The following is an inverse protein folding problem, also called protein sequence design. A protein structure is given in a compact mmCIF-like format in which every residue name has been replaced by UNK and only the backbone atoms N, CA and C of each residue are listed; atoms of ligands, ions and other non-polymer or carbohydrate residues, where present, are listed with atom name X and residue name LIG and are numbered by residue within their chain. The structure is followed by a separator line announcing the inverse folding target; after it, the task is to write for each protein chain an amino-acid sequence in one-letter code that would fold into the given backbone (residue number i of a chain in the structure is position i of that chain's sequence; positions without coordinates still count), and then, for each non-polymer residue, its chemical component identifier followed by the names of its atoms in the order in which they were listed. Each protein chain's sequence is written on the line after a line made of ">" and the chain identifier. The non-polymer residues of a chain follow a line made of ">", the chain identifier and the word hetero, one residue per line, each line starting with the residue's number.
data_IF_188760636068
#
_entry.id   IF_188760636068
#
_cell.length_a   1.000
_cell.length_b   1.000
_cell.length_c   1.000
_cell.angle_alpha   90.00
_cell.angle_beta   90.00
_cell.angle_gamma   90.00
#
_symmetry.space_group_name_H-M   'P 1'
#
loop_
_entity.id
_entity.type
_entity.pdbx_description
1 polymer ?
#
# COMPACT_ATOMS: atom_id res chain seq x y z
N UNK A 1 -4.79 -18.31 37.23
CA UNK A 1 -4.07 -17.92 36.51
C UNK A 1 -5.73 -17.68 34.67
N UNK A 2 -6.59 -16.61 34.59
CA UNK A 2 -7.33 -16.89 34.12
C UNK A 2 -6.79 -16.61 32.34
N UNK A 3 -7.36 -17.94 31.28
CA UNK A 3 -6.70 -17.79 30.00
C UNK A 3 -7.84 -17.10 29.79
N UNK A 4 -7.96 -15.71 29.18
CA UNK A 4 -8.47 -14.83 28.52
C UNK A 4 -8.58 -15.04 27.17
N UNK A 5 -9.39 -16.42 26.36
CA UNK A 5 -8.85 -17.15 25.20
C UNK A 5 -10.02 -15.61 24.28
N UNK A 6 -9.29 -14.38 23.54
CA UNK A 6 -10.11 -13.85 23.25
C UNK A 6 -10.03 -14.95 21.59
N UNK A 7 -11.30 -15.51 21.53
CA UNK A 7 -11.61 -15.84 20.10
C UNK A 7 -11.61 -14.99 18.66
N UNK A 8 -10.49 -14.28 18.28
CA UNK A 8 -10.26 -13.08 17.37
C UNK A 8 -10.40 -14.18 16.06
N UNK A 9 -11.56 -13.21 15.10
CA UNK A 9 -11.94 -13.18 13.97
C UNK A 9 -10.62 -13.72 13.68
N UNK A 10 -10.57 -14.63 12.68
CA UNK A 10 -9.53 -14.90 11.51
C UNK A 10 -9.28 -14.36 10.65
N UNK A 11 -8.23 -13.34 10.12
CA UNK A 11 -7.75 -12.78 9.36
C UNK A 11 -6.54 -13.57 8.88
N UNK A 12 -7.35 -13.65 7.56
CA UNK A 12 -6.30 -14.31 6.43
C UNK A 12 -5.62 -13.99 5.05
N UNK A 13 -6.77 -12.68 4.68
CA UNK A 13 -6.28 -11.84 3.24
C UNK A 13 -5.20 -11.34 3.81
N UNK A 14 -4.32 -10.24 2.88
CA UNK A 14 -3.44 -9.44 3.01
C UNK A 14 -4.18 -8.26 2.64
N UNK A 15 -5.47 -8.05 1.48
CA UNK A 15 -6.13 -6.99 1.60
C UNK A 15 -7.80 -7.42 1.73
N UNK A 16 -7.81 -5.71 3.29
CA UNK A 16 -9.33 -5.99 3.03
C UNK A 16 -9.99 -4.40 2.66
N UNK A 17 -10.82 -4.33 2.58
CA UNK A 17 -11.37 -2.87 1.74
C UNK A 17 -13.11 -2.08 2.35
N UNK A 18 -13.24 -1.46 2.32
CA UNK A 18 -14.39 -0.68 2.93
C UNK A 18 -15.86 -1.45 1.72
N UNK A 19 -15.46 -1.06 0.76
CA UNK A 19 -16.22 -1.46 -0.70
C UNK A 19 -15.60 -2.60 -1.33
N UNK A 20 -17.05 -2.78 -2.50
CA UNK A 20 -16.38 -4.21 -3.55
C UNK A 20 -17.17 -2.66 -4.67
N UNK A 21 -16.16 -2.95 -6.01
CA UNK A 21 -16.64 -2.37 -7.14
C UNK A 21 -17.29 -3.19 -7.86
N UNK A 22 -18.70 -3.31 -8.18
CA UNK A 22 -19.74 -4.00 -9.35
C UNK A 22 -19.93 -3.09 -10.21
N UNK A 23 -20.18 -3.97 -11.25
CA UNK A 23 -20.73 -3.16 -12.60
C UNK A 23 -22.43 -3.79 -12.64
N UNK A 24 -23.17 -2.35 -12.97
CA UNK A 24 -24.54 -2.66 -13.01
C UNK A 24 -24.98 -2.82 -14.11
N UNK A 25 -23.89 -2.59 -15.28
CA UNK A 25 -24.68 -2.53 -17.08
C UNK A 25 -24.39 -1.04 -17.42
N UNK A 26 -24.09 -0.05 -16.77
CA UNK A 26 -23.91 1.45 -16.83
C UNK A 26 -22.76 1.44 -16.50
N UNK A 27 -22.31 1.92 -14.88
CA UNK A 27 -21.38 1.98 -14.17
C UNK A 27 -20.93 1.43 -13.33
N UNK A 28 -19.88 1.59 -13.04
CA UNK A 28 -18.51 0.89 -11.88
C UNK A 28 -19.59 1.72 -10.25
N UNK A 29 -20.07 0.89 -9.66
CA UNK A 29 -20.41 1.49 -8.13
C UNK A 29 -19.84 0.40 -7.15
N UNK A 30 -18.67 1.28 -6.24
CA UNK A 30 -18.76 1.10 -5.23
C UNK A 30 -19.89 0.71 -3.80
N UNK A 31 -19.73 0.08 -3.45
CA UNK A 31 -20.86 -0.89 -2.50
C UNK A 31 -19.96 -1.31 -1.49
N UNK A 32 -20.57 -0.49 -0.18
CA UNK A 32 -20.00 -0.37 1.54
C UNK A 32 -21.34 -1.75 1.78
N UNK A 33 -20.61 -2.84 2.97
CA UNK A 33 -21.99 -3.59 3.39
C UNK A 33 -22.35 -2.28 4.72
N UNK A 34 -24.22 -2.27 5.04
CA UNK A 34 -24.42 -1.62 5.89
C UNK A 34 -24.12 -1.86 7.44
N UNK A 35 -23.30 -2.95 7.44
CA UNK A 35 -23.18 -2.95 9.07
C UNK A 35 -21.38 -2.83 9.16
N UNK A 36 -21.01 -2.02 8.51
CA UNK A 36 -19.26 -1.73 8.40
C UNK A 36 -18.26 -2.69 8.17
N UNK A 37 -19.21 -4.23 8.20
CA UNK A 37 -18.26 -5.16 7.69
C UNK A 37 -17.10 -4.49 6.56
N UNK A 38 -15.72 -5.37 6.38
CA UNK A 38 -15.02 -5.08 5.53
C UNK A 38 -15.22 -6.36 3.73
N UNK A 39 -14.68 -6.11 3.05
CA UNK A 39 -14.54 -6.89 1.99
C UNK A 39 -13.27 -7.68 1.64
N UNK A 40 -12.79 -9.08 1.72
CA UNK A 40 -11.94 -9.74 2.06
C UNK A 40 -11.37 -9.28 0.18
N UNK A 41 -10.00 -9.24 -0.10
CA UNK A 41 -9.65 -8.65 -1.34
C UNK A 41 -10.80 -8.22 -2.18
N UNK A 42 -11.28 -6.74 -2.07
CA UNK A 42 -11.97 -6.14 -2.77
C UNK A 42 -13.03 -6.87 -2.97
N UNK A 43 -13.94 -7.95 -2.82
CA UNK A 43 -14.42 -9.43 -3.17
C UNK A 43 -15.98 -9.98 -2.34
N UNK A 44 -14.89 -9.87 -0.85
CA UNK A 44 -15.80 -11.13 -0.63
C UNK A 44 -16.32 -10.60 1.05
N UNK A 45 -17.82 -10.28 0.78
CA UNK A 45 -18.20 -10.09 2.43
C UNK A 45 -17.30 -10.55 3.24
N UNK A 46 -16.90 -10.19 4.51
CA UNK A 46 -16.40 -10.77 6.12
C UNK A 46 -17.21 -10.44 7.07
N UNK A 47 -16.73 -11.22 8.40
CA UNK A 47 -17.70 -10.69 9.69
C UNK A 47 -16.67 -9.69 10.60
N UNK A 48 -15.66 -8.84 9.93
CA UNK A 48 -14.47 -8.18 10.01
C UNK A 48 -14.90 -6.95 9.93
N UNK A 49 -14.61 -6.21 10.83
CA UNK A 49 -14.77 -4.44 11.11
C UNK A 49 -13.36 -4.15 11.25
N UNK A 50 -12.88 -2.53 11.05
CA UNK A 50 -11.78 -1.90 10.99
C UNK A 50 -11.11 -2.50 12.39
N UNK A 51 -12.06 -1.85 13.08
CA UNK A 51 -11.64 -2.18 14.48
C UNK A 51 -10.96 -3.56 15.06
N UNK A 52 -11.03 -4.92 14.11
CA UNK A 52 -10.51 -6.12 14.69
C UNK A 52 -9.54 -5.69 13.79
N UNK A 53 -8.81 -5.59 12.91
CA UNK A 53 -7.90 -5.64 12.52
C UNK A 53 -6.65 -5.17 12.85
N UNK A 54 -5.64 -5.84 13.02
CA UNK A 54 -4.04 -5.40 13.78
C UNK A 54 -3.84 -4.07 12.56
N UNK A 55 -2.69 -3.65 14.26
CA UNK A 55 -2.06 -2.60 13.47
C UNK A 55 -0.90 -2.51 12.42
N UNK A 56 -0.61 -3.59 11.93
CA UNK A 56 0.09 -3.95 10.62
C UNK A 56 -0.70 -3.72 9.56
N UNK A 57 -1.83 -3.70 9.50
CA UNK A 57 -2.70 -2.93 8.23
C UNK A 57 -2.83 -1.92 8.29
N UNK A 58 -2.34 -0.96 7.00
CA UNK A 58 -2.17 0.07 6.66
C UNK A 58 -3.51 0.48 5.71
N UNK A 59 -3.93 1.69 6.52
CA UNK A 59 -4.86 2.26 5.60
C UNK A 59 -4.37 3.09 4.35
N UNK A 60 -5.36 2.98 3.48
CA UNK A 60 -5.06 3.54 2.20
C UNK A 60 -5.91 2.93 1.02
N UNK A 61 -5.81 4.17 0.06
CA UNK A 61 -7.07 3.69 -1.26
C UNK A 61 -6.12 2.60 -2.16
N UNK A 62 -6.57 1.60 -2.22
CA UNK A 62 -6.05 0.23 -3.08
C UNK A 62 -6.98 -0.64 -4.10
N UNK A 63 -6.76 -0.50 -5.38
CA UNK A 63 -7.28 -0.78 -6.76
C UNK A 63 -9.05 0.13 -6.25
N UNK A 64 -8.95 1.16 -6.34
CA UNK A 64 -9.82 2.82 -5.94
C UNK A 64 -10.57 2.05 -5.41
N UNK A 65 -10.18 1.47 -4.07
CA UNK A 65 -11.30 1.35 -2.81
C UNK A 65 -10.21 1.84 -1.47
N UNK A 66 -10.79 2.10 -0.51
CA UNK A 66 -10.89 2.26 0.71
C UNK A 66 -10.54 1.36 1.63
N UNK A 67 -9.73 0.83 1.94
CA UNK A 67 -9.09 -0.47 2.68
C UNK A 67 -7.72 -0.42 3.40
N UNK A 68 -7.24 -1.65 3.47
CA UNK A 68 -6.33 -2.01 4.64
C UNK A 68 -5.95 -3.04 3.85
N UNK A 69 -4.18 -2.69 3.74
CA UNK A 69 -3.46 -3.38 2.86
C UNK A 69 -2.15 -4.46 4.11
N UNK A 70 -1.84 -5.58 4.45
CA UNK A 70 -1.47 -5.95 5.66
C UNK A 70 0.39 -5.69 5.51
N UNK A 71 1.19 -4.79 5.92
CA UNK A 71 2.34 -5.02 6.00
C UNK A 71 2.96 -5.96 6.23
N UNK A 72 2.72 -6.73 7.11
CA UNK A 72 3.26 -8.16 7.89
C UNK A 72 3.90 -9.33 6.60
N UNK A 73 4.74 -9.77 7.35
CA UNK A 73 4.48 -11.16 6.46
C UNK A 73 5.30 -10.97 4.68
N UNK A 74 5.95 -9.59 4.40
CA UNK A 74 6.00 -8.97 3.69
C UNK A 74 7.34 -10.22 3.48
N UNK A 75 7.89 -10.61 1.92
CA UNK A 75 9.02 -11.22 1.48
C UNK A 75 9.48 -10.64 0.60
N UNK A 76 8.89 -9.91 -0.51
CA UNK A 76 9.78 -9.21 -1.00
C UNK A 76 9.06 -7.83 -1.70
N UNK A 77 9.53 -6.78 -1.92
CA UNK A 77 9.13 -5.55 -2.49
C UNK A 77 10.33 -5.23 -3.75
N UNK A 78 9.29 -4.72 -4.69
CA UNK A 78 10.11 -3.92 -5.77
C UNK A 78 9.44 -2.35 -5.60
N UNK A 79 10.33 -1.45 -5.44
CA UNK A 79 9.80 -0.10 -6.34
C UNK A 79 10.07 0.47 -7.48
N UNK A 80 8.90 1.20 -8.16
CA UNK A 80 9.38 1.46 -9.61
C UNK A 80 9.22 2.92 -9.69
N UNK A 81 10.20 3.52 -9.50
CA UNK A 81 9.89 5.04 -9.66
C UNK A 81 9.55 5.31 -10.91
N UNK A 82 8.39 6.34 -11.07
CA UNK A 82 8.04 7.23 -12.48
C UNK A 82 8.30 8.59 -12.64
N UNK A 83 9.59 8.89 -13.40
CA UNK A 83 10.18 10.09 -13.79
C UNK A 83 9.87 10.85 -14.88
N UNK A 84 8.80 10.49 -15.49
CA UNK A 84 8.00 11.18 -16.40
C UNK A 84 7.36 12.40 -16.44
N UNK A 85 6.78 12.37 -15.28
CA UNK A 85 5.92 13.82 -14.77
C UNK A 85 6.58 14.27 -13.59
N UNK A 86 6.26 15.54 -13.43
CA UNK A 86 6.22 16.65 -12.45
C UNK A 86 6.10 16.32 -11.08
N UNK A 87 5.40 14.93 -10.52
CA UNK A 87 4.62 14.64 -9.57
C UNK A 87 5.82 13.61 -8.52
N UNK A 88 5.90 14.02 -7.16
CA UNK A 88 6.73 13.27 -6.56
C UNK A 88 6.35 11.43 -6.11
N UNK A 89 5.18 11.22 -6.61
CA UNK A 89 4.49 9.73 -6.15
C UNK A 89 3.54 9.47 -7.35
N UNK A 90 3.50 10.43 -7.87
CA UNK A 90 2.05 10.11 -8.74
C UNK A 90 2.88 9.35 -10.10
N UNK A 91 1.83 7.98 -10.43
CA UNK A 91 2.15 6.79 -10.81
C UNK A 91 3.88 5.94 -10.65
N UNK A 92 3.37 6.05 -9.70
CA UNK A 92 5.05 5.10 -8.67
C UNK A 92 4.14 4.29 -8.32
N UNK A 93 4.96 2.72 -8.33
CA UNK A 93 4.55 1.49 -8.41
C UNK A 93 5.40 0.85 -7.01
N UNK A 94 4.80 0.21 -6.03
CA UNK A 94 5.43 -0.44 -5.44
C UNK A 94 4.80 -1.59 -5.43
N UNK A 95 5.41 -2.95 -6.09
CA UNK A 95 5.15 -4.34 -5.84
C UNK A 95 5.65 -5.18 -4.64
N UNK A 96 4.56 -6.10 -4.47
CA UNK A 96 4.84 -6.63 -3.10
C UNK A 96 4.41 -7.76 -2.94
N UNK A 97 5.29 -8.86 -2.53
CA UNK A 97 4.70 -9.80 -2.32
C UNK A 97 5.07 -10.73 -0.77
N UNK A 98 4.57 -11.58 -0.61
CA UNK A 98 4.67 -12.13 0.89
C UNK A 98 4.82 -13.58 0.58
N UNK A 99 5.32 -14.10 -0.51
CA UNK A 99 5.67 -15.43 -0.75
C UNK A 99 7.23 -15.35 -1.54
N UNK A 100 7.02 -16.00 -3.08
CA UNK A 100 7.57 -15.71 -4.16
C UNK A 100 8.33 -14.28 -4.92
N UNK A 101 10.20 -14.50 -5.06
CA UNK A 101 10.91 -13.45 -6.03
C UNK A 101 10.02 -13.09 -6.75
N UNK A 102 9.89 -11.63 -7.01
CA UNK A 102 9.00 -10.79 -7.68
C UNK A 102 10.65 -10.77 -9.19
N UNK A 103 9.58 -11.31 -10.12
CA UNK A 103 10.03 -11.02 -11.66
C UNK A 103 9.98 -10.34 -11.86
N UNK A 104 11.14 -9.55 -12.66
CA UNK A 104 11.43 -8.20 -13.28
C UNK A 104 11.42 -8.37 -14.38
N UNK A 105 11.17 -7.06 -15.17
CA UNK A 105 10.74 -6.98 -16.77
C UNK A 105 10.85 -5.87 -17.02
N UNK A 106 11.59 -5.20 -18.37
CA UNK A 106 11.96 -3.49 -18.53
C UNK A 106 10.35 -2.92 -19.17
N UNK A 107 9.71 -3.98 -19.51
CA UNK A 107 8.19 -3.50 -19.42
C UNK A 107 7.25 -3.29 -18.09
N UNK A 108 6.98 -2.20 -17.51
CA UNK A 108 6.32 -3.03 -16.03
C UNK A 108 5.01 -2.97 -16.25
N UNK A 109 3.90 -3.68 -17.08
CA UNK A 109 3.35 -3.80 -17.05
C UNK A 109 3.41 -5.68 -17.59
N UNK A 110 4.59 -6.05 -17.32
CA UNK A 110 5.26 -7.49 -17.53
C UNK A 110 5.60 -8.41 -16.03
N UNK A 111 6.26 -7.11 -15.10
CA UNK A 111 6.58 -7.84 -13.88
C UNK A 111 5.49 -8.70 -13.58
N UNK A 112 5.76 -9.50 -12.97
CA UNK A 112 4.98 -10.43 -11.89
C UNK A 112 5.54 -11.34 -10.75
N UNK A 113 5.00 -12.39 -10.23
CA UNK A 113 5.57 -12.74 -8.88
C UNK A 113 4.99 -12.27 -7.78
N UNK A 114 4.27 -11.22 -8.07
CA UNK A 114 3.74 -10.27 -6.90
C UNK A 114 2.14 -10.67 -6.61
N UNK A 115 1.87 -10.50 -5.17
CA UNK A 115 0.53 -10.29 -4.50
C UNK A 115 0.16 -9.28 -4.93
N UNK A 116 0.59 -8.07 -4.46
CA UNK A 116 -0.27 -6.75 -4.45
C UNK A 116 0.15 -5.86 -4.97
N UNK A 117 -0.09 -4.70 -6.07
CA UNK A 117 0.47 -3.27 -6.08
C UNK A 117 -0.06 -2.35 -5.01
N UNK A 118 0.98 -1.34 -5.46
CA UNK A 118 0.41 0.06 -4.86
C UNK A 118 0.85 1.02 -5.67
N UNK A 119 0.41 2.28 -5.55
CA UNK A 119 0.69 3.76 -6.48
C UNK A 119 0.26 4.54 -5.43
N UNK A 120 1.23 5.92 -5.51
CA UNK A 120 1.20 7.05 -5.34
C UNK A 120 1.44 7.68 -3.86
N UNK A 121 1.40 8.18 -3.18
CA UNK A 121 1.27 8.00 -1.53
C UNK A 121 1.30 7.22 -0.79
N UNK A 122 0.43 6.14 -0.88
CA UNK A 122 0.53 5.27 0.31
C UNK A 122 1.74 3.89 -0.02
N UNK A 123 2.76 4.49 -0.71
CA UNK A 123 3.83 3.78 -0.66
C UNK A 123 4.67 4.06 0.51
N UNK A 124 4.73 5.39 1.12
CA UNK A 124 5.36 5.90 2.11
C UNK A 124 5.23 4.96 3.42
N UNK A 125 3.70 5.18 3.12
CA UNK A 125 3.05 4.48 4.85
C UNK A 125 3.51 3.20 4.93
N UNK A 126 3.27 2.35 3.93
CA UNK A 126 3.49 0.93 3.52
C UNK A 126 4.86 0.56 3.49
N UNK A 127 5.65 1.21 3.00
CA UNK A 127 7.13 0.79 3.17
C UNK A 127 7.69 1.19 4.77
N UNK A 128 7.41 2.27 5.70
CA UNK A 128 7.68 2.36 6.97
C UNK A 128 6.57 1.51 7.66
N UNK A 129 5.82 0.77 7.11
CA UNK A 129 5.33 -0.48 8.10
C UNK A 129 5.92 -1.85 8.12
N UNK A 130 6.06 -2.02 6.40
CA UNK A 130 7.18 -3.04 6.54
C UNK A 130 8.48 -3.34 6.84
N UNK A 131 9.23 -1.94 6.58
CA UNK A 131 10.49 -2.12 7.95
C UNK A 131 9.84 -2.52 9.11
N UNK A 132 8.79 -1.79 10.08
CA UNK A 132 8.14 -2.13 11.50
C UNK A 132 7.75 -3.61 11.47
N UNK A 133 7.33 -3.64 10.95
CA UNK A 133 6.00 -5.63 11.00
C UNK A 133 6.26 -6.42 10.28
N UNK A 134 7.73 -6.24 9.04
CA UNK A 134 8.00 -7.33 8.41
C UNK A 134 9.56 -7.56 8.66
N UNK A 135 10.37 -6.49 9.61
CA UNK A 135 11.87 -6.33 9.82
C UNK A 135 12.55 -6.49 8.10
N UNK A 136 11.90 -6.05 7.16
CA UNK A 136 11.98 -6.14 5.94
C UNK A 136 13.47 -4.75 5.30
N UNK A 137 14.43 -5.12 5.12
CA UNK A 137 15.21 -3.98 4.65
C UNK A 137 14.85 -2.87 3.62
N UNK A 138 14.38 -1.70 3.72
CA UNK A 138 13.66 -0.95 2.69
C UNK A 138 14.83 0.09 2.18
N UNK A 139 16.02 0.11 2.67
CA UNK A 139 17.47 0.71 2.54
C UNK A 139 17.24 1.48 1.35
N UNK A 140 17.24 0.21 0.18
CA UNK A 140 17.25 0.67 -1.38
C UNK A 140 16.34 1.05 -1.80
N UNK A 141 14.93 1.01 -1.34
CA UNK A 141 13.71 1.38 -1.62
C UNK A 141 14.23 3.20 -1.03
N UNK A 142 14.15 3.35 0.19
CA UNK A 142 14.14 4.64 0.64
C UNK A 142 14.70 6.07 0.26
N UNK A 143 15.95 4.92 0.15
CA UNK A 143 17.00 5.64 -1.27
C UNK A 143 16.66 6.11 -2.12
N UNK A 144 15.85 5.08 -3.06
CA UNK A 144 14.97 6.23 -4.57
C UNK A 144 14.16 6.67 -4.10
N UNK A 145 13.41 6.67 -3.29
CA UNK A 145 12.20 7.45 -3.09
C UNK A 145 13.42 8.80 -2.77
N UNK A 146 14.47 8.86 -2.12
CA UNK A 146 14.79 9.99 -1.95
C UNK A 146 15.86 10.58 -3.30
N UNK A 147 16.22 10.01 -3.89
CA UNK A 147 16.84 10.07 -5.23
C UNK A 147 15.69 11.13 -6.51
N UNK A 148 14.27 10.28 -6.25
CA UNK A 148 13.78 11.10 -6.91
C UNK A 148 13.18 12.22 -6.68
N UNK A 149 13.22 12.63 -5.39
CA UNK A 149 12.99 13.71 -4.36
C UNK A 149 13.99 14.62 -5.10
N UNK A 150 15.39 14.34 -5.03
CA UNK A 150 16.16 15.21 -5.72
C UNK A 150 16.12 15.56 -6.63
N UNK A 151 15.90 14.26 -7.75
CA UNK A 151 15.43 14.79 -8.98
C UNK A 151 14.31 15.57 -9.52
N UNK A 152 13.12 15.74 -8.48
CA UNK A 152 12.34 17.20 -8.54
C UNK A 152 12.61 18.34 -8.22
N UNK A 153 13.33 18.15 -7.18
CA UNK A 153 13.58 19.41 -6.92
C UNK A 153 14.91 20.51 -7.62
N UNK A 154 15.41 19.03 -8.42
CA UNK A 154 16.69 19.62 -9.58
C UNK A 154 15.61 20.34 -11.10
N UNK A 155 14.86 19.57 -11.31
CA UNK A 155 14.54 19.92 -12.41
C UNK A 155 12.63 20.39 -12.37
N UNK A 156 12.01 20.39 -11.30
CA UNK A 156 10.92 21.12 -10.85
C UNK A 156 10.55 21.79 -9.93
N UNK A 157 12.00 22.75 -9.12
CA UNK A 157 11.74 23.51 -7.64
C UNK A 157 10.79 23.82 -7.13
N UNK A 158 9.62 24.30 -8.21
CA UNK A 158 8.07 25.13 -7.85
C UNK A 158 7.68 23.72 -7.27
N UNK A 159 7.17 22.52 -7.89
CA UNK A 159 6.20 21.90 -7.91
C UNK A 159 6.99 20.68 -6.38
N UNK A 160 8.33 20.55 -6.72
CA UNK A 160 8.46 19.81 -5.16
C UNK A 160 8.23 20.38 -4.08
N UNK A 161 8.46 21.88 -3.78
CA UNK A 161 8.24 22.56 -2.76
C UNK A 161 6.74 22.41 -2.20
N UNK A 162 5.90 22.29 -2.98
CA UNK A 162 4.72 21.96 -3.26
C UNK A 162 4.27 20.49 -2.65
N UNK A 163 4.78 19.69 -3.13
CA UNK A 163 4.66 18.35 -3.08
C UNK A 163 5.51 17.15 -2.05
N UNK A 164 6.45 17.66 -1.62
CA UNK A 164 7.28 17.00 -1.13
C UNK A 164 7.92 17.07 0.28
N UNK A 165 7.85 18.34 0.42
CA UNK A 165 7.54 19.09 1.65
C UNK A 165 7.04 18.51 3.38
N UNK A 166 5.92 18.11 2.94
CA UNK A 166 4.61 17.54 3.63
C UNK A 166 4.75 16.10 3.97
N UNK A 167 5.85 15.35 3.38
CA UNK A 167 5.84 14.20 3.46
C UNK A 167 6.68 13.27 4.74
N UNK A 168 5.61 12.15 5.10
CA UNK A 168 6.92 11.69 6.63
C UNK A 168 7.99 11.14 6.37
N UNK A 169 8.42 10.39 5.76
CA UNK A 169 9.74 10.06 5.26
C UNK A 169 11.08 10.91 5.39
N UNK A 170 10.55 12.37 5.24
CA UNK A 170 11.14 13.48 5.25
C UNK A 170 11.10 13.93 6.13
N UNK A 171 10.17 13.87 7.57
CA UNK A 171 10.51 14.66 8.28
C UNK A 171 11.45 13.88 9.22
N UNK A 172 12.64 14.79 9.57
CA UNK A 172 13.59 13.93 10.03
C UNK A 172 13.30 13.72 11.58
N UNK A 173 13.62 12.51 11.90
CA UNK A 173 13.29 11.91 13.32
C UNK A 173 13.81 12.87 14.23
N UNK A 174 12.93 14.10 15.07
CA UNK A 174 13.71 14.54 16.53
C UNK A 174 13.90 14.15 17.41
#
# INVERSE_FOLDING_TARGET
>A
MEVILFMGKRIKANLYTETKIIWNGYEHLAVRNDDGTLFSQGHYKTHILPADLPEWYVYGRYYRNFGYLSAKGVRHLHYHPNFITNHFLKDDILFISYSEKIILNEDVLKIAGYDERICGSEIIAFVIAAEKYSEYDVSEIKEAIKNKSQWLKEHFPDDYEREVGCQPLFQESV
#
